data_IF_728329042700
#
_entry.id   IF_728329042700
#
_cell.length_a   1.000
_cell.length_b   1.000
_cell.length_c   1.000
_cell.angle_alpha   90.00
_cell.angle_beta   90.00
_cell.angle_gamma   90.00
#
_symmetry.space_group_name_H-M   'P 1'
#
loop_
_entity.id
_entity.type
_entity.pdbx_description
1 polymer ?
#
# COMPACT_ATOMS: atom_id res chain seq x y z
N UNK A 1 -21.09 9.66 -23.60
CA UNK A 1 -20.57 10.74 -23.34
C UNK A 1 -20.82 12.26 -24.27
N UNK A 2 -20.88 13.16 -23.59
CA UNK A 2 -21.00 14.43 -24.93
C UNK A 2 -19.41 15.03 -24.78
N UNK A 3 -19.50 15.63 -25.98
CA UNK A 3 -18.18 16.58 -26.43
C UNK A 3 -18.03 17.82 -24.85
N UNK A 4 -18.72 18.19 -24.28
CA UNK A 4 -19.26 18.75 -23.53
C UNK A 4 -18.98 18.13 -22.34
N UNK A 5 -19.32 17.20 -21.64
CA UNK A 5 -18.84 16.07 -20.97
C UNK A 5 -17.28 15.76 -20.47
N UNK A 6 -16.71 15.31 -22.27
CA UNK A 6 -15.58 15.09 -22.49
C UNK A 6 -14.70 16.65 -21.83
N UNK A 7 -14.49 17.40 -22.25
CA UNK A 7 -13.83 18.90 -21.65
C UNK A 7 -14.07 18.87 -20.36
N UNK A 8 -14.96 18.46 -19.58
CA UNK A 8 -15.24 18.79 -17.85
C UNK A 8 -14.38 17.37 -17.57
N UNK A 9 -14.26 16.57 -18.02
CA UNK A 9 -12.93 15.33 -17.61
C UNK A 9 -11.98 15.53 -18.09
N UNK A 10 -12.13 16.31 -19.36
CA UNK A 10 -10.24 16.95 -19.40
C UNK A 10 -9.59 17.61 -18.00
N UNK A 11 -10.70 18.88 -17.85
CA UNK A 11 -9.94 19.54 -16.91
C UNK A 11 -10.06 19.14 -15.72
N UNK A 12 -11.17 18.05 -15.27
CA UNK A 12 -10.58 17.39 -14.00
C UNK A 12 -9.33 16.25 -13.57
N UNK A 13 -9.32 15.63 -14.89
CA UNK A 13 -7.67 14.54 -14.99
C UNK A 13 -6.81 15.60 -15.22
N UNK A 14 -6.55 17.21 -15.58
CA UNK A 14 -5.55 17.95 -15.58
C UNK A 14 -5.33 18.55 -14.17
N UNK A 15 -6.42 18.65 -13.65
CA UNK A 15 -6.12 19.50 -12.20
C UNK A 15 -5.47 18.02 -11.33
N UNK A 16 -5.99 17.09 -11.60
CA UNK A 16 -5.01 15.64 -11.01
C UNK A 16 -3.64 15.60 -11.19
N UNK A 17 -3.59 15.65 -12.37
CA UNK A 17 -2.18 15.30 -13.21
C UNK A 17 -1.04 16.97 -12.57
N UNK A 18 -1.33 18.27 -12.55
CA UNK A 18 -0.74 19.11 -11.74
C UNK A 18 -0.62 19.07 -11.10
N UNK A 19 -1.11 18.16 -9.88
CA UNK A 19 -0.62 17.58 -8.67
C UNK A 19 0.34 16.63 -8.56
N UNK A 20 0.59 16.22 -9.71
CA UNK A 20 1.74 14.70 -9.62
C UNK A 20 3.40 14.80 -10.43
N UNK A 21 3.96 14.42 -10.64
CA UNK A 21 5.05 14.51 -10.85
C UNK A 21 5.18 13.23 -12.07
N UNK A 22 5.06 13.90 -13.55
CA UNK A 22 5.23 12.84 -14.25
C UNK A 22 6.31 12.67 -15.10
N UNK A 23 6.95 11.41 -15.64
CA UNK A 23 8.02 11.55 -15.60
C UNK A 23 8.71 9.70 -16.02
N UNK A 24 9.87 9.73 -17.01
CA UNK A 24 10.37 8.52 -17.03
C UNK A 24 11.53 7.59 -16.68
N UNK A 25 11.85 8.79 -15.56
CA UNK A 25 12.55 8.40 -14.87
C UNK A 25 12.58 7.50 -13.73
N UNK A 26 14.14 7.75 -13.19
CA UNK A 26 13.95 6.87 -11.60
C UNK A 26 13.50 7.63 -10.65
N UNK A 27 12.41 7.15 -9.35
CA UNK A 27 12.28 7.94 -8.23
C UNK A 27 10.55 7.90 -8.35
N UNK A 28 10.10 8.67 -7.76
CA UNK A 28 8.82 9.19 -7.21
C UNK A 28 8.15 9.73 -8.07
N UNK A 29 7.98 9.44 -9.78
CA UNK A 29 7.42 9.39 -10.58
C UNK A 29 6.27 8.99 -11.13
N UNK A 30 4.89 9.54 -11.54
CA UNK A 30 4.00 8.81 -12.82
C UNK A 30 4.70 8.46 -13.93
N UNK A 31 3.92 7.63 -14.24
CA UNK A 31 3.91 7.48 -16.06
C UNK A 31 2.56 7.24 -16.32
N UNK A 32 2.19 7.83 -17.49
CA UNK A 32 0.60 7.81 -18.06
C UNK A 32 0.39 7.40 -19.22
N UNK A 33 -0.68 6.38 -19.18
CA UNK A 33 -1.04 5.82 -20.20
C UNK A 33 -2.21 6.45 -20.96
N UNK A 34 -2.34 7.00 -21.92
CA UNK A 34 -4.05 7.17 -21.88
C UNK A 34 -4.83 6.02 -23.22
N UNK A 35 -5.56 5.56 -22.77
CA UNK A 35 -7.33 4.85 -23.69
C UNK A 35 -7.81 5.76 -23.96
N UNK A 36 -8.80 6.08 -25.04
CA UNK A 36 -10.28 6.59 -25.18
C UNK A 36 -10.92 4.87 -25.63
N UNK A 37 -12.32 5.19 -25.15
CA UNK A 37 -13.03 4.24 -25.67
C UNK A 37 -14.47 4.48 -25.61
N UNK A 38 -15.30 4.19 -26.67
CA UNK A 38 -16.46 4.09 -27.29
C UNK A 38 -17.10 2.54 -27.75
N UNK A 39 -17.59 2.52 -28.77
CA UNK A 39 -17.61 0.88 -29.62
C UNK A 39 -16.30 0.33 -29.61
N UNK A 40 -15.30 1.10 -30.00
CA UNK A 40 -13.74 0.50 -30.06
C UNK A 40 -13.21 1.15 -28.58
N UNK A 41 -12.28 0.25 -28.62
CA UNK A 41 -10.69 1.15 -27.88
C UNK A 41 -10.03 2.03 -28.85
N UNK A 42 -9.29 2.73 -27.84
CA UNK A 42 -8.16 3.66 -29.19
C UNK A 42 -7.16 4.54 -28.16
N UNK A 43 -5.75 3.74 -28.33
CA UNK A 43 -4.38 4.42 -27.80
C UNK A 43 -4.05 5.75 -28.16
N UNK A 44 -4.40 6.35 -27.36
CA UNK A 44 -3.69 8.13 -27.26
C UNK A 44 -1.90 8.05 -26.98
N UNK A 45 -1.58 7.02 -26.17
CA UNK A 45 -0.22 6.89 -25.82
C UNK A 45 -0.19 5.94 -25.01
N UNK A 46 1.30 5.31 -25.28
CA UNK A 46 1.16 4.54 -24.23
C UNK A 46 2.14 5.47 -22.67
N UNK A 47 2.63 3.88 -22.13
CA UNK A 47 3.18 4.48 -20.27
C UNK A 47 4.34 5.48 -20.59
N UNK A 48 5.20 4.93 -21.68
CA UNK A 48 6.82 5.28 -22.05
C UNK A 48 6.31 6.60 -22.90
N UNK A 49 5.63 7.01 -23.38
CA UNK A 49 5.60 8.02 -24.40
C UNK A 49 5.81 9.55 -24.12
N UNK A 50 5.48 9.68 -22.64
CA UNK A 50 4.85 11.03 -21.80
C UNK A 50 6.23 11.33 -21.05
N UNK A 51 7.00 12.48 -20.99
CA UNK A 51 8.07 12.41 -20.38
C UNK A 51 8.28 12.83 -19.17
N UNK A 52 7.66 14.60 -19.31
CA UNK A 52 6.99 15.97 -18.20
C UNK A 52 5.55 15.79 -17.95
N UNK A 53 4.85 16.78 -17.00
CA UNK A 53 3.87 16.64 -16.56
C UNK A 53 3.47 17.66 -17.59
N UNK A 54 3.68 18.66 -18.31
CA UNK A 54 3.44 19.69 -19.47
C UNK A 54 3.12 18.31 -20.50
N UNK A 55 4.12 18.06 -20.98
CA UNK A 55 3.20 16.59 -22.12
C UNK A 55 2.33 15.98 -21.64
N UNK A 56 2.02 15.54 -20.39
CA UNK A 56 0.84 14.85 -19.92
C UNK A 56 -0.67 15.66 -19.85
N UNK A 57 -0.43 17.01 -19.51
CA UNK A 57 -1.78 18.04 -19.47
C UNK A 57 -2.01 18.04 -20.99
N UNK A 58 -1.22 18.14 -21.98
CA UNK A 58 -0.82 18.57 -23.49
C UNK A 58 -1.69 17.12 -24.30
N UNK A 59 -1.71 15.96 -23.60
CA UNK A 59 -2.40 14.51 -24.06
C UNK A 59 -3.41 14.76 -23.22
N UNK A 60 -3.53 14.78 -22.41
CA UNK A 60 -5.05 14.85 -21.90
C UNK A 60 -5.88 15.94 -22.78
N UNK A 61 -5.51 17.29 -22.98
CA UNK A 61 -6.20 18.24 -23.80
C UNK A 61 -6.54 17.58 -25.14
N UNK A 62 -5.40 16.86 -25.23
CA UNK A 62 -5.42 16.28 -27.19
C UNK A 62 -6.85 14.84 -27.29
N UNK A 63 -6.84 14.65 -26.00
CA UNK A 63 -7.82 13.29 -26.44
C UNK A 63 -9.18 14.36 -27.42
N UNK A 64 -9.52 13.25 -28.25
CA UNK A 64 -10.43 13.06 -29.35
C UNK A 64 -11.71 12.65 -28.37
N UNK A 65 -13.02 13.47 -29.03
CA UNK A 65 -14.09 13.11 -29.11
C UNK A 65 -14.18 12.04 -29.86
N UNK A 66 -14.83 10.94 -29.76
CA UNK A 66 -15.07 9.70 -31.17
C UNK A 66 -16.66 10.64 -31.51
N UNK A 67 -17.16 10.67 -31.08
CA UNK A 67 -19.11 10.98 -31.33
C UNK A 67 -19.70 9.60 -31.22
N UNK A 68 -19.23 8.54 -31.25
CA UNK A 68 -20.50 7.23 -31.20
C UNK A 68 -21.36 7.46 -29.85
N UNK A 69 -22.38 6.39 -30.12
CA UNK A 69 -23.76 6.23 -29.08
C UNK A 69 -23.05 5.45 -27.98
N UNK A 70 -21.98 4.42 -28.78
CA UNK A 70 -21.73 2.78 -27.78
C UNK A 70 -21.08 2.85 -26.91
N UNK A 71 -20.45 2.31 -25.92
CA UNK A 71 -19.93 2.06 -24.68
C UNK A 71 -20.06 0.57 -24.67
N UNK A 72 -18.28 0.11 -25.12
CA UNK A 72 -18.21 -0.99 -24.42
C UNK A 72 -16.88 -1.04 -23.81
N UNK A 73 -16.63 -1.81 -22.15
CA UNK A 73 -16.11 -1.76 -21.88
C UNK A 73 -14.42 -2.96 -22.04
N UNK A 74 -14.95 -3.67 -22.59
CA UNK A 74 -14.53 -5.53 -22.90
C UNK A 74 -13.13 -4.75 -23.73
N UNK A 75 -13.57 -4.16 -24.52
CA UNK A 75 -12.34 -3.82 -25.94
C UNK A 75 -11.00 -2.94 -25.37
N UNK A 76 -11.61 -1.65 -24.45
CA UNK A 76 -11.34 -0.48 -23.49
C UNK A 76 -10.52 -1.91 -22.73
N UNK A 77 -10.72 -3.07 -21.98
CA UNK A 77 -9.57 -3.18 -21.03
C UNK A 77 -8.57 -4.17 -21.88
N UNK A 78 -9.34 -4.91 -22.27
CA UNK A 78 -8.10 -5.37 -23.39
C UNK A 78 -6.89 -4.33 -23.77
N UNK A 79 -7.47 -3.40 -24.53
CA UNK A 79 -6.55 -2.51 -24.74
C UNK A 79 -5.63 -2.31 -23.46
N UNK A 80 -6.04 -1.71 -22.29
CA UNK A 80 -5.53 -1.40 -21.51
C UNK A 80 -4.29 -2.61 -21.14
N UNK A 81 -4.73 -3.49 -21.06
CA UNK A 81 -4.11 -5.03 -20.73
C UNK A 81 -2.42 -4.64 -21.79
N UNK A 82 -2.97 -4.64 -23.21
CA UNK A 82 -2.01 -4.68 -24.07
C UNK A 82 -0.89 -2.85 -23.58
N UNK A 83 -1.04 -2.15 -23.57
CA UNK A 83 -0.83 -0.95 -22.90
C UNK A 83 0.62 -1.46 -21.88
N UNK A 84 -0.28 -1.88 -20.71
CA UNK A 84 0.55 -2.56 -19.77
C UNK A 84 1.72 -3.38 -19.84
N UNK A 85 1.51 -4.35 -20.88
CA UNK A 85 2.39 -5.56 -21.20
C UNK A 85 3.54 -5.10 -22.08
N UNK A 86 3.09 -4.37 -22.70
CA UNK A 86 4.35 -3.41 -23.72
C UNK A 86 5.29 -2.89 -22.82
N UNK A 87 4.89 -2.50 -21.46
CA UNK A 87 5.78 -1.21 -20.84
C UNK A 87 7.02 -2.07 -20.05
N UNK A 88 7.55 -1.40 -19.52
CA UNK A 88 8.86 -2.22 -18.50
C UNK A 88 8.39 -2.37 -17.53
N UNK A 89 8.26 -2.86 -16.57
CA UNK A 89 7.61 -3.82 -15.28
C UNK A 89 8.88 -2.82 -14.05
N UNK A 90 8.06 -1.95 -13.19
CA UNK A 90 8.89 -1.23 -12.11
C UNK A 90 8.31 -1.65 -11.23
N UNK A 91 9.26 -2.46 -9.96
CA UNK A 91 9.38 -3.15 -9.07
C UNK A 91 8.35 -2.60 -7.89
N UNK A 92 8.88 -1.59 -7.45
CA UNK A 92 7.80 -0.59 -6.52
C UNK A 92 7.30 0.44 -7.14
N UNK A 93 6.15 -0.11 -8.10
CA UNK A 93 4.76 0.88 -8.23
C UNK A 93 3.55 -0.44 -8.67
N UNK A 94 2.48 0.17 -7.92
CA UNK A 94 1.55 -0.53 -8.66
C UNK A 94 1.04 0.52 -10.42
N UNK A 95 0.53 -0.33 -11.51
CA UNK A 95 -0.48 -0.13 -12.42
C UNK A 95 -1.73 0.22 -11.50
N UNK A 96 -2.12 1.38 -11.85
CA UNK A 96 -3.44 2.06 -11.43
C UNK A 96 -4.00 2.19 -12.80
N UNK A 97 -5.21 1.80 -13.33
CA UNK A 97 -6.11 1.88 -14.07
C UNK A 97 -7.53 3.02 -13.57
N UNK A 98 -7.48 4.37 -13.93
CA UNK A 98 -8.57 5.19 -14.01
C UNK A 98 -9.57 5.09 -15.18
N UNK A 99 -11.09 4.41 -14.69
CA UNK A 99 -11.66 4.18 -15.47
C UNK A 99 -12.78 5.59 -15.48
N UNK A 100 -12.75 6.17 -16.53
CA UNK A 100 -13.88 7.18 -16.53
C UNK A 100 -15.42 6.66 -17.76
N UNK A 101 -16.39 6.95 -16.95
CA UNK A 101 -17.35 6.54 -18.11
C UNK A 101 -19.21 6.77 -17.78
N UNK A 102 -19.50 7.21 -18.89
CA UNK A 102 -21.07 7.79 -18.28
C UNK A 102 -21.63 6.71 -18.80
N UNK A 103 -21.74 5.42 -19.12
CA UNK A 103 -22.36 4.41 -19.31
C UNK A 103 -21.29 3.10 -19.03
N UNK A 104 -22.31 1.61 -18.81
CA UNK A 104 -21.66 0.83 -18.42
C UNK A 104 -23.03 -0.55 -18.93
N UNK A 105 -22.67 -0.75 -20.56
CA UNK A 105 -23.35 -1.98 -21.01
C UNK A 105 -22.87 -2.93 -21.18
N UNK A 106 -22.03 -3.37 -20.67
CA UNK A 106 -21.32 -4.70 -20.75
C UNK A 106 -20.66 -4.87 -19.43
N UNK A 107 -20.55 -6.48 -19.34
CA UNK A 107 -19.64 -6.55 -17.62
C UNK A 107 -18.24 -6.84 -17.93
N UNK A 108 -17.46 -6.34 -18.04
CA UNK A 108 -15.98 -6.43 -17.99
C UNK A 108 -15.36 -7.11 -16.79
N UNK A 109 -16.27 -7.74 -15.71
CA UNK A 109 -15.99 -8.32 -13.88
C UNK A 109 -14.72 -9.34 -14.67
N UNK A 110 -14.88 -10.09 -15.43
CA UNK A 110 -13.93 -11.59 -15.69
C UNK A 110 -12.54 -10.73 -15.62
N UNK A 111 -12.47 -10.12 -16.88
CA UNK A 111 -11.05 -9.22 -17.35
C UNK A 111 -10.32 -8.46 -16.56
N UNK A 112 -11.46 -7.56 -15.21
CA UNK A 112 -11.30 -7.01 -14.49
C UNK A 112 -11.08 -7.36 -13.33
N UNK A 113 -11.12 -8.98 -12.69
CA UNK A 113 -10.68 -9.53 -11.99
C UNK A 113 -9.31 -10.28 -12.60
N UNK A 114 -8.69 -10.58 -13.67
CA UNK A 114 -7.69 -11.12 -14.24
C UNK A 114 -6.49 -9.97 -14.44
N UNK A 115 -6.87 -8.46 -14.12
CA UNK A 115 -5.87 -7.49 -13.94
C UNK A 115 -5.45 -7.28 -12.81
N UNK A 116 -6.57 -7.35 -11.50
CA UNK A 116 -6.25 -7.36 -10.20
C UNK A 116 -5.80 -8.38 -9.65
N UNK A 117 -5.69 -9.53 -10.70
CA UNK A 117 -4.79 -10.46 -9.96
C UNK A 117 -3.71 -10.61 -10.32
N UNK A 118 -3.48 -9.87 -11.31
CA UNK A 118 -2.23 -9.13 -11.53
C UNK A 118 -1.23 -7.90 -11.43
N UNK A 119 -2.24 -7.47 -9.85
CA UNK A 119 -1.62 -6.98 -8.92
C UNK A 119 -1.53 -5.48 -9.52
N UNK A 120 -2.70 -5.39 -10.63
CA UNK A 120 -3.16 -4.14 -10.88
C UNK A 120 -4.53 -3.07 -9.99
N UNK A 121 -4.83 -2.07 -10.11
CA UNK A 121 -5.74 -1.58 -9.25
C UNK A 121 -6.35 -1.06 -10.45
N UNK A 122 -7.90 -0.69 -10.30
CA UNK A 122 -8.97 -0.33 -10.97
C UNK A 122 -9.56 0.91 -10.07
N UNK A 123 -9.47 1.95 -10.47
CA UNK A 123 -10.32 3.03 -9.80
C UNK A 123 -11.41 3.53 -10.87
N UNK A 124 -12.51 3.48 -10.47
CA UNK A 124 -13.71 3.97 -11.34
C UNK A 124 -14.29 5.23 -10.96
N UNK A 125 -14.58 5.76 -11.74
CA UNK A 125 -15.51 7.06 -11.55
C UNK A 125 -16.73 6.78 -12.56
N UNK A 126 -17.59 6.73 -11.96
CA UNK A 126 -18.86 7.39 -12.56
C UNK A 126 -19.20 7.99 -12.84
N UNK A 127 -19.50 8.77 -14.10
CA UNK A 127 -19.46 10.38 -14.83
C UNK A 127 -21.17 10.32 -15.01
N UNK A 128 -21.84 11.36 -14.15
CA UNK A 128 -23.31 11.82 -14.55
C UNK A 128 -23.14 13.08 -15.30
N UNK A 129 -23.58 13.31 -16.85
CA UNK A 129 -23.72 14.67 -17.26
C UNK A 129 -24.15 15.84 -16.19
N UNK A 130 -24.59 16.77 -16.84
CA UNK A 130 -25.20 17.64 -16.39
C UNK A 130 -26.65 16.89 -16.85
N UNK A 131 -27.43 17.51 -15.29
CA UNK A 131 -28.77 17.12 -15.11
C UNK A 131 -28.94 15.57 -14.75
N UNK A 132 -28.11 14.87 -15.26
CA UNK A 132 -28.05 13.19 -15.28
C UNK A 132 -27.47 12.60 -14.20
N UNK A 133 -28.54 11.21 -13.80
CA UNK A 133 -27.48 10.47 -12.58
C UNK A 133 -26.20 9.65 -13.34
N UNK A 134 -25.57 9.51 -12.30
CA UNK A 134 -24.32 8.66 -13.00
C UNK A 134 -24.70 7.16 -13.16
N UNK A 135 -23.95 6.13 -13.93
CA UNK A 135 -24.47 5.12 -13.99
C UNK A 135 -23.78 4.09 -12.55
N UNK A 136 -24.78 3.29 -12.47
CA UNK A 136 -24.97 2.72 -11.05
C UNK A 136 -23.37 2.10 -11.00
N UNK A 137 -23.37 2.21 -9.58
CA UNK A 137 -21.92 1.71 -8.78
C UNK A 137 -21.08 0.60 -10.15
N UNK A 138 -19.94 0.75 -10.12
CA UNK A 138 -18.77 -0.50 -10.75
C UNK A 138 -18.49 -0.72 -9.90
N UNK A 139 -18.95 -1.98 -9.80
CA UNK A 139 -18.63 -3.13 -8.43
C UNK A 139 -17.32 -3.81 -9.17
N UNK A 140 -16.98 -3.55 -10.43
CA UNK A 140 -15.69 -4.20 -10.79
C UNK A 140 -14.68 -3.32 -10.77
N UNK A 141 -14.52 -2.07 -10.08
CA UNK A 141 -13.53 -1.60 -9.29
C UNK A 141 -12.80 -2.21 -8.07
N UNK A 142 -11.26 -1.75 -7.64
CA UNK A 142 -10.84 -2.53 -6.58
C UNK A 142 -11.92 -2.03 -5.10
N UNK A 143 -11.87 -2.75 -4.58
CA UNK A 143 -12.46 -2.51 -3.15
C UNK A 143 -12.12 -0.86 -2.41
N UNK A 144 -13.32 -0.21 -2.53
CA UNK A 144 -12.89 1.07 -1.85
C UNK A 144 -12.66 2.10 -3.02
N UNK A 145 -12.74 1.53 -4.32
CA UNK A 145 -12.21 2.88 -5.52
C UNK A 145 -13.11 2.61 -6.44
N UNK A 146 -14.89 3.00 -6.04
CA UNK A 146 -15.65 3.43 -7.16
C UNK A 146 -15.77 4.77 -6.30
N UNK A 147 -16.06 5.36 -7.20
CA UNK A 147 -16.03 7.13 -7.42
C UNK A 147 -17.25 7.77 -8.21
N UNK A 148 -17.63 8.61 -7.66
CA UNK A 148 -19.04 9.48 -8.81
C UNK A 148 -18.61 10.73 -8.68
N UNK A 149 -19.03 11.43 -10.12
CA UNK A 149 -18.53 12.79 -9.91
C UNK A 149 -19.51 13.79 -8.94
N UNK A 150 -20.64 12.88 -8.41
CA UNK A 150 -21.39 13.64 -6.98
C UNK A 150 -20.80 13.53 -5.95
N UNK A 151 -19.35 13.13 -5.58
CA UNK A 151 -18.72 12.68 -4.46
C UNK A 151 -18.05 14.16 -4.18
N UNK A 152 -18.27 14.43 -2.87
CA UNK A 152 -18.02 15.96 -2.05
C UNK A 152 -16.43 16.32 -2.68
N UNK A 153 -15.51 15.23 -2.31
CA UNK A 153 -14.40 15.44 -2.25
C UNK A 153 -13.19 14.59 -3.32
N UNK A 154 -14.35 14.56 -4.43
CA UNK A 154 -13.94 13.94 -5.67
C UNK A 154 -12.24 13.50 -5.83
N UNK A 155 -11.34 15.33 -5.94
CA UNK A 155 -10.38 15.10 -6.28
C UNK A 155 -8.99 14.75 -5.45
N UNK A 156 -9.98 14.74 -3.86
CA UNK A 156 -8.93 13.96 -2.83
C UNK A 156 -9.28 12.83 -2.53
N UNK A 157 -10.40 11.96 -2.92
CA UNK A 157 -10.64 10.71 -2.80
C UNK A 157 -9.96 9.76 -3.87
N UNK A 158 -9.49 10.22 -5.66
CA UNK A 158 -9.16 9.89 -6.18
C UNK A 158 -7.25 10.04 -6.18
N UNK A 159 -6.88 11.07 -5.64
CA UNK A 159 -6.03 11.32 -5.02
C UNK A 159 -5.43 10.26 -3.88
N UNK A 160 -5.98 9.95 -3.32
CA UNK A 160 -6.11 8.82 -1.95
C UNK A 160 -5.91 7.98 -2.36
N UNK A 161 -6.76 7.65 -3.40
CA UNK A 161 -6.29 6.26 -4.03
C UNK A 161 -5.53 6.17 -4.97
N UNK A 162 -4.90 7.06 -5.42
CA UNK A 162 -3.33 6.54 -6.10
C UNK A 162 -2.42 6.47 -4.95
N UNK A 163 -2.02 6.97 -3.84
CA UNK A 163 -1.57 6.92 -2.71
C UNK A 163 -1.80 5.62 -2.30
N UNK A 164 -3.05 5.02 -1.86
CA UNK A 164 -3.18 4.31 -1.43
C UNK A 164 -2.64 2.90 -2.02
N UNK A 165 -2.60 2.62 -3.62
CA UNK A 165 -2.42 2.07 -4.58
C UNK A 165 -0.90 1.65 -4.47
N UNK A 166 -0.54 2.44 -4.53
CA UNK A 166 1.30 2.53 -3.90
C UNK A 166 1.72 2.42 -2.52
N UNK A 167 0.56 2.24 -1.34
CA UNK A 167 0.94 1.71 -0.16
C UNK A 167 0.70 0.63 -0.13
N UNK A 168 1.95 -0.54 -0.32
CA UNK A 168 1.92 -1.56 -0.34
C UNK A 168 3.39 -2.20 0.30
N UNK A 169 3.40 -3.56 0.74
CA UNK A 169 4.75 -4.54 0.98
C UNK A 169 5.25 -5.34 -0.29
N UNK A 170 6.15 -5.70 -0.10
CA UNK A 170 6.79 -6.65 -0.76
C UNK A 170 6.31 -7.84 -0.56
N UNK A 171 5.54 -8.39 -1.40
CA UNK A 171 5.51 -9.67 -1.23
C UNK A 171 6.53 -10.75 -1.58
N UNK A 172 6.03 -12.18 -1.40
CA UNK A 172 5.36 -12.76 0.09
C UNK A 172 5.52 -12.82 1.66
N UNK A 173 6.88 -12.21 2.05
CA UNK A 173 7.72 -12.26 2.87
C UNK A 173 7.25 -10.86 3.96
N UNK A 174 6.70 -10.20 3.48
CA UNK A 174 6.28 -8.81 4.21
C UNK A 174 5.24 -8.31 4.22
N UNK A 175 4.45 -8.18 5.49
CA UNK A 175 2.73 -8.01 5.75
C UNK A 175 2.73 -6.30 6.20
N UNK A 176 1.94 -5.95 5.71
CA UNK A 176 1.58 -4.95 5.99
C UNK A 176 0.55 -4.44 7.28
N UNK A 177 1.38 -3.21 8.03
CA UNK A 177 1.11 -2.80 9.04
C UNK A 177 -0.75 -2.45 8.90
N UNK A 178 -1.63 -2.72 9.07
CA UNK A 178 -3.17 -2.60 9.11
C UNK A 178 -3.61 -2.28 10.48
N UNK A 179 -4.35 -1.29 10.53
CA UNK A 179 -5.19 -1.43 11.82
C UNK A 179 -6.31 -1.50 11.89
N UNK A 180 -6.85 -1.27 12.85
CA UNK A 180 -8.86 -1.98 12.74
C UNK A 180 -9.69 -1.05 12.06
N UNK A 181 -9.37 -0.36 11.55
CA UNK A 181 -10.10 0.09 10.78
C UNK A 181 -10.17 -0.10 9.07
N UNK A 182 -9.52 -0.77 8.68
CA UNK A 182 -8.34 -1.17 7.32
C UNK A 182 -7.17 -0.08 6.88
N UNK A 183 -6.98 0.43 7.30
CA UNK A 183 -6.26 1.59 7.59
C UNK A 183 -4.81 0.88 7.06
N UNK A 184 -4.35 1.27 5.54
CA UNK A 184 -2.88 0.55 5.41
C UNK A 184 -1.58 1.82 6.09
N UNK A 185 -0.52 1.84 6.53
CA UNK A 185 0.71 2.06 6.54
C UNK A 185 1.70 1.66 5.92
N UNK A 186 2.61 3.02 5.94
CA UNK A 186 3.85 2.53 5.32
C UNK A 186 5.02 1.99 6.25
N UNK A 187 4.03 0.88 6.51
CA UNK A 187 5.09 -0.52 7.77
C UNK A 187 5.07 -1.46 6.79
N UNK A 188 5.93 -2.27 6.64
CA UNK A 188 5.81 -3.52 7.01
C UNK A 188 7.15 -4.33 7.72
N UNK A 189 6.01 -5.76 8.00
CA UNK A 189 6.68 -6.62 8.55
C UNK A 189 7.58 -8.00 7.86
N UNK A 190 8.36 -7.90 8.21
CA UNK A 190 9.21 -9.11 7.69
C UNK A 190 9.63 -10.19 9.09
N UNK A 191 8.78 -11.70 9.19
CA UNK A 191 9.43 -12.40 10.25
C UNK A 191 10.54 -13.00 9.72
N UNK A 192 11.17 -13.23 10.63
CA UNK A 192 12.44 -14.13 10.88
C UNK A 192 12.25 -15.36 11.38
N UNK A 193 12.25 -16.61 10.66
CA UNK A 193 12.18 -17.89 11.27
C UNK A 193 13.09 -18.79 11.59
N UNK A 194 14.05 -18.23 12.09
CA UNK A 194 15.78 -18.90 12.59
C UNK A 194 15.67 -18.21 13.96
N UNK A 195 15.41 -18.99 15.17
CA UNK A 195 15.58 -18.46 16.44
C UNK A 195 16.95 -18.41 16.27
N UNK A 196 17.16 -16.65 16.93
CA UNK A 196 18.41 -16.25 17.16
C UNK A 196 18.95 -15.45 18.54
N UNK A 197 19.78 -14.96 18.70
CA UNK A 197 20.23 -13.83 20.28
C UNK A 197 19.50 -12.66 19.28
N UNK A 198 19.28 -11.61 20.38
CA UNK A 198 18.73 -10.20 20.07
C UNK A 198 20.04 -9.12 18.55
N UNK A 199 21.16 -9.37 19.00
CA UNK A 199 21.69 -8.88 18.18
C UNK A 199 21.94 -9.44 17.23
N UNK A 200 22.31 -10.97 16.45
CA UNK A 200 21.70 -11.38 15.41
C UNK A 200 20.35 -10.90 14.68
N UNK A 201 19.43 -10.94 15.35
CA UNK A 201 17.91 -10.36 14.74
C UNK A 201 18.33 -8.89 14.50
N UNK A 202 18.90 -8.25 14.97
CA UNK A 202 19.25 -7.11 14.30
C UNK A 202 19.77 -7.19 13.11
N UNK A 203 21.15 -7.39 13.39
CA UNK A 203 21.86 -7.93 12.04
C UNK A 203 21.17 -8.39 10.66
N UNK A 204 20.51 -9.08 10.98
CA UNK A 204 19.29 -9.79 10.18
C UNK A 204 18.59 -8.74 9.44
N UNK A 205 17.91 -8.01 10.51
CA UNK A 205 16.90 -6.67 10.17
C UNK A 205 17.67 -5.82 8.90
N UNK A 206 18.65 -5.58 9.31
CA UNK A 206 19.36 -4.72 8.81
C UNK A 206 20.29 -4.95 7.34
N UNK A 207 20.33 -6.10 7.43
CA UNK A 207 20.63 -7.07 6.06
C UNK A 207 19.31 -7.20 4.88
N UNK A 208 18.12 -6.49 5.23
CA UNK A 208 16.90 -6.15 4.61
C UNK A 208 16.48 -4.99 4.70
N UNK A 209 17.92 -3.96 4.81
CA UNK A 209 17.30 -2.22 5.06
C UNK A 209 16.47 -1.93 6.06
N UNK A 210 16.42 -2.72 7.23
CA UNK A 210 15.23 -2.49 8.23
C UNK A 210 16.29 -2.46 9.46
N UNK A 211 15.21 -2.28 10.41
CA UNK A 211 15.33 -2.44 11.59
C UNK A 211 14.38 -3.48 12.53
N UNK A 212 15.09 -4.13 13.60
CA UNK A 212 14.09 -4.53 14.38
C UNK A 212 12.73 -3.72 14.99
N UNK A 213 11.33 -4.72 14.67
CA UNK A 213 10.37 -3.71 14.92
C UNK A 213 10.53 -2.94 16.56
N UNK A 214 10.09 -2.03 15.84
CA UNK A 214 9.07 -1.35 17.51
C UNK A 214 7.80 -1.75 17.52
N UNK A 215 7.20 -1.30 18.77
CA UNK A 215 5.95 -1.39 19.03
C UNK A 215 5.63 0.24 19.82
N UNK A 216 5.18 0.90 18.98
CA UNK A 216 4.53 2.60 19.55
C UNK A 216 3.61 2.66 20.31
N UNK A 217 2.57 1.53 19.33
CA UNK A 217 0.71 1.51 20.06
C UNK A 217 0.26 0.21 20.40
N UNK A 218 -0.98 0.15 21.34
CA UNK A 218 -1.49 -1.08 21.03
C UNK A 218 -2.28 -1.57 19.69
N UNK A 219 -2.46 -0.80 19.03
CA UNK A 219 -2.85 -1.39 17.40
C UNK A 219 -1.65 -1.85 17.11
N UNK A 220 -0.40 -1.67 17.22
CA UNK A 220 0.73 -2.43 16.30
C UNK A 220 1.13 -3.53 17.23
N UNK A 221 1.13 -3.68 18.55
CA UNK A 221 0.95 -4.92 19.89
C UNK A 221 -0.07 -6.01 18.86
N UNK A 222 -1.21 -5.24 18.82
CA UNK A 222 -2.42 -6.74 18.72
C UNK A 222 -2.09 -7.24 16.94
N UNK A 223 -1.73 -6.48 16.48
CA UNK A 223 -1.41 -6.52 14.72
C UNK A 223 -0.22 -7.36 15.08
N UNK A 224 0.94 -7.11 15.44
CA UNK A 224 1.92 -8.45 15.59
C UNK A 224 1.88 -9.79 16.42
N UNK A 225 1.02 -9.70 17.46
CA UNK A 225 0.46 -10.92 17.82
C UNK A 225 -0.86 -11.77 16.99
N UNK A 226 -0.96 -10.72 16.44
CA UNK A 226 -2.16 -11.75 15.69
C UNK A 226 -1.26 -12.36 14.35
N UNK A 227 -0.35 -12.14 13.54
CA UNK A 227 0.63 -12.35 13.25
C UNK A 227 1.22 -13.20 13.81
N UNK A 228 2.10 -13.31 14.68
CA UNK A 228 2.60 -14.25 15.33
C UNK A 228 1.54 -15.31 15.53
N UNK A 229 0.36 -15.70 16.31
CA UNK A 229 -0.26 -16.64 16.51
C UNK A 229 -0.84 -17.16 14.82
N UNK A 230 -1.36 -16.48 13.72
CA UNK A 230 -1.21 -17.27 12.60
C UNK A 230 -0.25 -17.90 12.01
N UNK A 231 1.07 -17.83 12.73
CA UNK A 231 2.01 -18.92 11.89
C UNK A 231 2.45 -19.62 12.70
N UNK A 232 1.59 -19.46 14.11
CA UNK A 232 1.27 -21.37 14.89
C UNK A 232 2.86 -20.86 15.62
N UNK A 233 3.18 -19.60 16.27
CA UNK A 233 4.05 -19.31 17.08
C UNK A 233 3.69 -19.75 18.35
N UNK A 234 4.41 -20.53 18.89
CA UNK A 234 3.98 -21.29 20.34
C UNK A 234 5.05 -21.65 21.33
N UNK A 235 5.55 -21.18 22.18
CA UNK A 235 4.74 -20.49 23.09
C UNK A 235 5.22 -18.42 22.47
N UNK A 236 4.24 -18.08 22.58
CA UNK A 236 4.07 -16.89 21.92
C UNK A 236 5.32 -16.02 22.71
N UNK A 237 6.36 -16.00 21.84
CA UNK A 237 7.99 -15.41 22.62
C UNK A 237 8.76 -14.93 20.91
N UNK A 238 8.82 -13.29 20.83
CA UNK A 238 9.44 -12.69 19.94
C UNK A 238 10.43 -11.86 20.34
N UNK A 239 11.20 -11.11 19.65
CA UNK A 239 12.42 -9.80 19.91
C UNK A 239 11.16 -9.10 19.33
N UNK A 240 11.47 -7.93 19.98
CA UNK A 240 11.30 -6.24 19.83
C UNK A 240 12.57 -5.75 19.65
N UNK A 241 12.25 -4.34 18.77
CA UNK A 241 13.67 -3.60 19.07
C UNK A 241 13.77 -2.90 20.11
N UNK A 242 13.08 -3.17 21.47
CA UNK A 242 13.47 -2.36 22.35
C UNK A 242 14.88 -2.76 23.03
N UNK A 243 15.84 -1.64 23.05
CA UNK A 243 17.13 -2.26 24.22
C UNK A 243 17.26 -1.05 25.17
N UNK A 244 18.14 -1.30 26.22
CA UNK A 244 18.50 -0.46 26.84
C UNK A 244 19.98 -0.73 26.68
N UNK A 245 20.90 0.75 26.38
CA UNK A 245 22.08 1.38 26.41
C UNK A 245 22.65 2.15 27.29
N UNK A 246 23.12 2.33 28.51
CA UNK A 246 23.98 2.77 29.21
C UNK A 246 22.62 3.65 30.13
N UNK A 247 22.04 2.99 30.28
CA UNK A 247 20.80 3.44 31.11
C UNK A 247 19.10 3.87 30.24
N UNK A 248 19.92 3.80 28.89
CA UNK A 248 18.43 4.92 28.57
C UNK A 248 17.79 3.51 27.27
N UNK A 249 16.35 3.39 27.41
CA UNK A 249 16.04 2.78 26.79
C UNK A 249 15.66 3.31 25.41
N UNK A 250 15.70 2.51 24.31
CA UNK A 250 15.46 2.79 22.85
C UNK A 250 15.03 1.65 22.01
N UNK A 251 14.18 2.40 21.22
CA UNK A 251 13.77 1.33 19.92
C UNK A 251 14.49 1.71 18.80
N UNK A 252 15.05 -0.16 18.07
CA UNK A 252 16.18 0.19 16.93
C UNK A 252 15.53 1.46 15.76
N UNK A 253 16.68 1.72 15.34
CA UNK A 253 16.82 2.50 13.95
C UNK A 253 17.63 2.18 13.30
N UNK A 254 18.51 1.02 13.17
CA UNK A 254 19.42 0.60 12.60
C UNK A 254 20.64 0.64 13.68
N UNK A 255 21.80 -0.37 13.76
CA UNK A 255 23.08 -1.09 14.47
C UNK A 255 23.43 0.63 15.26
N UNK A 256 23.55 1.99 14.58
CA UNK A 256 23.95 2.84 15.33
C UNK A 256 22.61 4.15 15.94
N UNK A 257 21.42 3.99 15.25
CA UNK A 257 20.66 4.67 15.73
C UNK A 257 19.48 3.75 16.77
N UNK A 258 19.48 4.89 17.49
CA UNK A 258 17.64 4.41 18.18
C UNK A 258 16.80 5.62 18.59
N UNK A 259 15.48 5.35 18.25
CA UNK A 259 14.60 6.34 19.09
C UNK A 259 14.54 5.84 20.43
N UNK A 260 14.38 7.03 21.31
CA UNK A 260 14.58 7.18 22.61
C UNK A 260 12.97 6.55 23.05
N UNK A 261 12.53 6.00 24.06
CA UNK A 261 11.55 5.53 24.70
C UNK A 261 11.12 6.52 25.98
N UNK A 262 10.16 7.51 26.09
CA UNK A 262 9.81 8.59 26.75
C UNK A 262 8.62 8.15 27.89
N UNK A 263 8.04 9.06 28.94
CA UNK A 263 7.14 8.72 30.01
C UNK A 263 6.10 8.71 29.25
N UNK A 264 6.22 9.17 27.85
CA UNK A 264 4.65 9.37 27.24
C UNK A 264 4.53 8.61 26.36
N UNK A 265 5.42 7.84 26.11
CA UNK A 265 4.96 6.62 25.24
C UNK A 265 4.23 5.64 25.23
N UNK A 266 3.86 4.68 24.40
CA UNK A 266 3.17 3.53 24.82
C UNK A 266 4.03 2.16 25.64
N UNK A 267 3.45 1.70 26.52
CA UNK A 267 4.32 0.81 27.19
C UNK A 267 3.78 -0.83 27.40
N UNK A 268 3.89 -1.81 27.33
CA UNK A 268 3.43 -3.01 27.66
C UNK A 268 4.17 -4.31 28.74
N UNK A 269 4.65 -3.17 29.47
CA UNK A 269 5.55 -4.51 30.84
C UNK A 269 5.31 -5.03 31.07
N UNK A 270 5.70 -6.45 31.22
CA UNK A 270 5.27 -7.30 32.09
C UNK A 270 5.69 -6.73 33.91
N UNK A 271 4.82 -7.59 34.64
CA UNK A 271 5.16 -6.91 35.84
C UNK A 271 6.85 -7.36 36.58
N UNK A 272 6.99 -6.60 37.22
CA UNK A 272 8.37 -6.53 37.52
C UNK A 272 9.59 -6.43 36.28
N UNK A 273 9.03 -5.77 35.38
CA UNK A 273 10.00 -4.93 34.05
C UNK A 273 9.93 -3.63 34.04
N UNK A 274 11.02 -3.42 33.38
CA UNK A 274 12.38 -3.86 33.19
C UNK A 274 13.00 -3.94 34.14
N UNK A 275 14.09 -4.98 34.32
CA UNK A 275 15.16 -5.54 35.42
C UNK A 275 16.75 -4.94 35.02
N UNK A 276 17.56 -4.49 35.56
CA UNK A 276 18.56 -4.07 35.46
C UNK A 276 19.68 -5.04 34.84
N UNK A 277 19.41 -6.14 35.60
CA UNK A 277 20.45 -7.30 34.75
C UNK A 277 20.18 -8.09 33.42
N UNK A 278 19.53 -7.02 32.61
CA UNK A 278 18.88 -7.07 31.18
C UNK A 278 18.65 -6.08 30.12
N UNK A 279 19.39 -6.08 28.83
CA UNK A 279 19.46 -4.73 27.96
C UNK A 279 18.65 -4.98 27.34
N UNK A 280 18.33 -6.38 26.93
CA UNK A 280 17.09 -6.48 25.76
C UNK A 280 15.79 -7.08 25.80
N UNK A 281 14.92 -7.12 24.92
CA UNK A 281 13.23 -6.59 25.07
C UNK A 281 12.78 -7.62 24.05
N UNK A 282 12.18 -8.96 24.73
CA UNK A 282 11.00 -9.88 24.01
C UNK A 282 10.27 -9.61 24.17
N UNK A 283 9.24 -10.52 23.67
CA UNK A 283 7.01 -9.76 24.01
C UNK A 283 6.96 -11.38 23.96
N UNK A 284 6.99 -11.97 25.69
CA UNK A 284 7.24 -13.29 26.04
C UNK A 284 5.19 -13.43 26.35
N UNK A 285 4.70 -14.69 26.07
CA UNK A 285 3.37 -15.25 26.72
C UNK A 285 3.61 -15.01 28.38
N UNK A 286 2.25 -14.89 28.38
CA UNK A 286 1.85 -14.20 30.03
C UNK A 286 0.96 -15.58 30.45
N UNK A 287 -0.69 -15.12 30.23
CA UNK A 287 -1.53 -16.24 30.48
C UNK A 287 -2.12 -16.16 29.39
N UNK A 288 -2.86 -17.08 28.37
CA UNK A 288 -3.94 -17.38 27.36
C UNK A 288 -2.50 -17.26 26.39
N UNK A 289 -3.39 -16.03 25.46
CA UNK A 289 -2.39 -15.67 24.40
C UNK A 289 -2.39 -14.23 24.58
N UNK A 290 -2.17 -13.67 25.75
CA UNK A 290 -1.40 -12.40 26.44
C UNK A 290 0.25 -12.83 26.47
N UNK A 291 1.19 -11.69 25.41
CA UNK A 291 2.31 -11.15 25.45
C UNK A 291 2.68 -9.95 25.91
N UNK A 292 3.57 -10.30 27.21
CA UNK A 292 4.22 -8.93 27.39
C UNK A 292 5.38 -8.53 27.16
N UNK A 293 6.07 -7.42 27.73
CA UNK A 293 7.80 -6.95 27.25
C UNK A 293 8.13 -7.34 28.62
N UNK A 294 9.21 -8.03 28.41
CA UNK A 294 10.31 -9.11 29.24
C UNK A 294 11.44 -8.35 28.86
N UNK A 295 12.46 -8.08 29.93
CA UNK A 295 13.77 -7.65 29.99
C UNK A 295 14.50 -9.44 29.78
N UNK A 296 15.23 -9.63 28.54
CA UNK A 296 16.30 -10.92 29.02
C UNK A 296 17.30 -10.24 28.58
N UNK A 297 18.87 -11.04 28.35
CA UNK A 297 19.94 -10.80 28.30
C UNK A 297 20.31 -11.25 26.91
N UNK A 298 20.78 -10.05 26.05
CA UNK A 298 20.65 -10.40 24.64
C UNK A 298 21.25 -11.38 23.81
N UNK A 299 22.05 -12.21 24.95
CA UNK A 299 22.68 -13.36 24.59
C UNK A 299 21.45 -14.79 24.46
N UNK A 300 20.75 -14.38 25.19
CA UNK A 300 19.31 -15.88 25.12
C UNK A 300 19.42 -15.93 23.64
N UNK A 301 19.48 -16.60 23.38
CA UNK A 301 18.86 -17.69 22.09
C UNK A 301 17.59 -17.86 23.06
N UNK A 302 16.53 -17.33 22.08
CA UNK A 302 15.02 -17.51 22.46
C UNK A 302 14.89 -19.24 22.38
N UNK A 303 15.44 -20.01 22.68
CA UNK A 303 15.53 -21.48 21.82
C UNK A 303 15.01 -21.94 22.82
N UNK A 304 13.23 -22.47 22.35
CA UNK A 304 12.93 -24.02 22.62
C UNK A 304 11.71 -24.08 22.12
N UNK A 305 11.64 -24.30 20.77
CA UNK A 305 10.68 -24.56 19.67
C UNK A 305 9.77 -23.34 19.13
N UNK A 306 10.48 -23.02 18.46
CA UNK A 306 10.25 -21.60 17.67
C UNK A 306 9.82 -19.94 18.42
N UNK A 307 10.82 -19.73 17.60
CA UNK A 307 10.82 -17.43 18.75
C UNK A 307 11.37 -17.21 17.65
N UNK A 308 10.62 -15.87 17.16
CA UNK A 308 10.99 -15.44 15.60
C UNK A 308 11.00 -14.49 16.27
N UNK A 309 11.69 -13.33 15.62
CA UNK A 309 11.54 -11.23 15.23
C UNK A 309 11.05 -10.96 13.91
N UNK A 310 10.40 -9.93 14.67
CA UNK A 310 10.07 -8.87 13.18
C UNK A 310 10.91 -8.17 13.33
N UNK A 311 11.44 -7.92 11.97
CA UNK A 311 11.84 -6.58 11.25
C UNK A 311 11.09 -5.39 10.50
N UNK A 312 11.21 -4.73 10.54
CA UNK A 312 10.41 -3.77 9.40
C UNK A 312 11.39 -2.65 9.07
#
# INVERSE_FOLDING_TARGET
MTLQGLSVVQGFLSGIFESLSVSQGVGQYTRLGIVGFAANATVFNYLTDINSTDQALSAIRAIQYDGGDQVNLIPAFQTVQEVISTSDKRPNVKNLILIVTTACTDDPTPIAHQLKALDNVIVTLAYGQVDETPPPILTFASSGFNFTNKDVNLTQEILAAFCDSNCFCPSPRWRQFIDSTSKKYGECLYQGDIPTTWLEAQLTCESKLGYLMDELSSEKHYFVKKLAIAENIQPLAYWIGLTNKNGIWGWDRGINSTLPLTSNDYTNWAAGNPTDANNCTGEVQTLGFNVQWKTMACTTTLASDFRVYFCQ
#
